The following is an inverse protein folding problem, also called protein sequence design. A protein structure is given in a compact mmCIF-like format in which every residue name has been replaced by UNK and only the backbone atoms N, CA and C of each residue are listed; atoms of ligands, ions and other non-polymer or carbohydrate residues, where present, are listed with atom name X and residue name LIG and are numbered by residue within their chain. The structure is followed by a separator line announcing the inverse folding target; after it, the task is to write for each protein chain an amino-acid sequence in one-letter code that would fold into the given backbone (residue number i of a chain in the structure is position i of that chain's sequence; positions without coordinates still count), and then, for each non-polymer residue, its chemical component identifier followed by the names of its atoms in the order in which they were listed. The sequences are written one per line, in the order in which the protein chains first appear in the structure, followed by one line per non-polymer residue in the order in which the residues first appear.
data_IF_114277602208
#
_entry.id   IF_114277602208
#
_cell.length_a   1.000
_cell.length_b   1.000
_cell.length_c   1.000
_cell.angle_alpha   90.00
_cell.angle_beta   90.00
_cell.angle_gamma   90.00
#
_symmetry.space_group_name_H-M   'P 1'
#
loop_
_entity.id
_entity.type
_entity.pdbx_description
1 polymer ?
#
# COMPACT_ATOMS: atom_id res chain seq x y z
N UNK A 1 8.37 15.90 6.46
CA UNK A 1 8.27 14.40 6.49
C UNK A 1 8.41 14.73 5.35
N UNK A 2 9.55 14.16 4.03
CA UNK A 2 9.44 14.36 3.44
C UNK A 2 9.09 13.23 2.64
N UNK A 3 8.32 13.18 1.29
CA UNK A 3 8.01 11.73 0.60
C UNK A 3 8.84 11.30 -0.53
N UNK A 4 9.82 12.39 -0.81
CA UNK A 4 10.38 12.18 -2.12
C UNK A 4 11.50 11.19 -1.23
N UNK A 5 12.51 11.66 0.23
CA UNK A 5 13.07 11.05 1.11
C UNK A 5 12.61 9.00 1.11
N UNK A 6 11.59 9.33 1.76
CA UNK A 6 11.27 7.94 1.88
C UNK A 6 10.78 7.19 0.92
N UNK A 7 10.27 7.74 0.08
CA UNK A 7 10.41 7.10 -1.39
C UNK A 7 11.67 6.16 -2.14
N UNK A 8 12.76 7.56 -2.42
CA UNK A 8 13.85 7.12 -2.62
C UNK A 8 14.84 6.10 -1.91
N UNK A 9 14.21 5.82 -0.63
CA UNK A 9 15.15 4.90 -0.10
C UNK A 9 14.62 3.38 -0.66
N UNK A 10 13.76 3.11 -1.27
CA UNK A 10 13.72 1.80 -1.74
C UNK A 10 13.72 1.94 -2.99
N UNK A 11 14.59 2.61 -3.58
CA UNK A 11 14.94 2.78 -5.00
C UNK A 11 15.67 1.41 -5.00
N UNK A 12 15.47 0.97 -6.54
CA UNK A 12 16.11 -0.07 -6.80
C UNK A 12 15.40 -1.65 -5.71
N UNK A 13 14.86 -1.44 -4.77
CA UNK A 13 13.64 -2.48 -3.90
C UNK A 13 12.45 -2.70 -4.63
N UNK A 14 12.28 -4.14 -4.51
CA UNK A 14 10.86 -4.80 -5.02
C UNK A 14 9.78 -4.13 -4.50
N UNK A 15 9.34 -4.06 -5.18
CA UNK A 15 7.61 -3.39 -4.54
C UNK A 15 6.87 -3.98 -5.04
N UNK A 16 5.75 -4.01 -4.41
CA UNK A 16 4.72 -4.65 -4.99
C UNK A 16 3.17 -4.17 -4.32
N UNK A 17 1.86 -3.91 -5.19
CA UNK A 17 0.60 -3.42 -4.74
C UNK A 17 -0.23 -4.91 -3.92
N UNK A 18 -0.50 -4.65 -3.29
CA UNK A 18 -1.26 -5.59 -2.47
C UNK A 18 -2.67 -5.48 -2.01
N UNK A 19 -3.66 -6.25 -1.97
CA UNK A 19 -4.91 -6.04 -1.93
C UNK A 19 -5.43 -6.77 -0.27
N UNK A 20 -6.16 -5.90 0.08
CA UNK A 20 -6.95 -6.30 1.21
C UNK A 20 -8.41 -7.20 0.81
N UNK A 21 -9.36 -8.01 1.57
CA UNK A 21 -10.63 -8.43 1.17
C UNK A 21 -11.06 -8.64 2.17
N UNK A 22 -12.39 -8.31 1.83
CA UNK A 22 -13.44 -8.71 3.50
C UNK A 22 -13.50 -10.12 3.00
N UNK A 23 -14.82 -10.44 4.30
CA UNK A 23 -15.15 -11.89 3.93
C UNK A 23 -16.05 -11.88 2.78
N UNK A 24 -16.36 -10.75 2.19
CA UNK A 24 -16.95 -11.40 1.02
C UNK A 24 -16.38 -11.94 -0.39
N UNK A 25 -15.15 -11.11 -0.12
CA UNK A 25 -14.64 -11.47 -1.10
C UNK A 25 -14.05 -10.07 -2.05
N UNK A 26 -14.83 -9.21 -1.59
CA UNK A 26 -14.45 -7.71 -1.89
C UNK A 26 -13.31 -7.01 -1.53
N UNK A 27 -12.62 -6.27 -2.94
CA UNK A 27 -11.44 -5.33 -2.40
C UNK A 27 -12.11 -4.56 -1.66
N UNK A 28 -11.34 -4.06 -0.38
CA UNK A 28 -11.28 -2.78 0.77
C UNK A 28 -10.40 -2.48 0.63
N UNK A 29 -9.05 -2.51 0.58
CA UNK A 29 -8.01 -1.68 0.49
C UNK A 29 -6.92 -2.25 -0.31
N UNK A 30 -6.11 -1.22 -0.99
CA UNK A 30 -4.35 -1.64 -1.46
C UNK A 30 -3.81 -0.94 -0.57
N UNK A 31 -2.61 -1.19 -0.87
CA UNK A 31 -1.37 -0.83 -0.52
C UNK A 31 -0.17 -0.97 -1.14
N UNK A 32 0.77 -0.02 -1.47
CA UNK A 32 2.27 -0.13 -2.09
C UNK A 32 3.11 -0.66 -0.38
N UNK A 33 3.75 -2.32 -1.20
CA UNK A 33 5.11 -2.93 -0.32
C UNK A 33 5.82 -2.65 -0.39
N UNK A 34 6.91 -2.66 0.33
CA UNK A 34 8.41 -3.07 -0.66
C UNK A 34 8.34 -4.65 0.41
N UNK A 35 9.00 -5.34 -0.50
CA UNK A 35 9.32 -6.29 -0.46
C UNK A 35 10.47 -6.81 0.23
N UNK A 36 11.61 -5.36 0.08
CA UNK A 36 12.99 -5.84 0.60
C UNK A 36 12.57 -5.09 2.19
N UNK A 37 12.07 -4.68 2.76
CA UNK A 37 12.40 -3.74 3.84
C UNK A 37 10.66 -4.26 4.44
N UNK A 38 9.60 -4.86 4.49
CA UNK A 38 8.84 -5.45 4.51
C UNK A 38 8.10 -3.91 4.94
N UNK A 39 7.75 -3.10 4.37
CA UNK A 39 7.41 -1.67 5.09
C UNK A 39 6.27 -0.95 4.14
N UNK A 40 5.47 -1.12 4.56
CA UNK A 40 4.07 -0.52 3.99
C UNK A 40 4.60 1.25 3.34
N UNK A 41 4.16 1.21 2.07
CA UNK A 41 4.73 2.89 1.77
C UNK A 41 3.23 3.36 1.43
N UNK A 42 2.86 2.94 1.05
CA UNK A 42 1.56 3.69 1.05
C UNK A 42 0.12 3.09 1.26
N UNK A 43 -0.81 2.80 1.75
CA UNK A 43 -2.09 2.34 1.55
C UNK A 43 -3.48 3.10 1.71
N UNK A 44 -4.57 2.67 0.78
CA UNK A 44 -5.52 3.39 1.18
C UNK A 44 -6.76 2.40 1.73
N UNK A 45 -7.94 2.75 1.60
CA UNK A 45 -9.08 2.03 2.37
C UNK A 45 -10.05 2.62 1.25
N UNK A 46 -10.81 1.59 0.60
CA UNK A 46 -12.25 1.99 -0.08
C UNK A 46 -12.81 2.71 0.70
N UNK A 47 -13.19 3.79 0.21
CA UNK A 47 -14.18 5.04 0.74
C UNK A 47 -15.79 4.20 0.87
N UNK A 48 -16.27 4.29 1.64
CA UNK A 48 -17.59 3.63 1.58
C UNK A 48 -18.50 4.09 1.30
N UNK A 49 -18.09 5.37 0.76
CA UNK A 49 -18.98 6.43 0.48
C UNK A 49 -20.49 6.46 1.09
N UNK A 50 -20.40 5.94 1.28
CA UNK A 50 -20.70 5.50 1.34
C UNK A 50 -21.09 6.39 1.85
N UNK A 51 -21.90 5.96 1.96
CA UNK A 51 -21.97 6.45 1.81
C UNK A 51 -22.84 7.15 1.66
#
# INVERSE_FOLDING_TARGET
MSNFDELYKHYGHQVEVAQYTDKGGEAVGVSIECMDCYEVLIDYDREEASL
#
